data_IF_874967278074
#
_entry.id   IF_874967278074
#
_cell.length_a   1.000
_cell.length_b   1.000
_cell.length_c   1.000
_cell.angle_alpha   90.00
_cell.angle_beta   90.00
_cell.angle_gamma   90.00
#
_symmetry.space_group_name_H-M   'P 1'
#
loop_
_entity.id
_entity.type
_entity.pdbx_description
1 polymer ?
#
# COMPACT_ATOMS: atom_id res chain seq x y z
N UNK A 1 1.84 -19.14 -2.34
CA UNK A 1 1.20 -18.17 -2.25
C UNK A 1 1.16 -17.23 -1.74
N UNK A 2 1.57 -16.37 -1.40
CA UNK A 2 2.27 -15.23 0.05
C UNK A 2 0.91 -15.04 -0.12
N UNK A 3 0.33 -14.60 1.31
CA UNK A 3 -0.20 -13.66 1.35
C UNK A 3 0.31 -12.40 1.90
N UNK A 4 0.46 -11.52 0.63
CA UNK A 4 1.04 -9.82 0.51
C UNK A 4 0.60 -9.20 2.06
N UNK A 5 1.23 -8.91 2.82
CA UNK A 5 1.22 -8.05 3.93
C UNK A 5 0.80 -6.88 3.42
N UNK A 6 -0.19 -6.16 4.64
CA UNK A 6 -1.03 -4.42 4.09
C UNK A 6 0.36 -3.49 3.63
N UNK A 7 1.49 -3.21 4.43
CA UNK A 7 2.57 -2.58 4.10
C UNK A 7 3.42 -2.35 3.23
N UNK A 8 3.67 -3.60 2.41
CA UNK A 8 4.09 -3.24 0.70
C UNK A 8 3.80 -2.06 -0.29
N UNK A 9 3.16 -1.87 -0.08
CA UNK A 9 2.22 -0.76 -1.59
C UNK A 9 2.65 0.85 -0.57
N UNK A 10 2.47 0.58 0.97
CA UNK A 10 2.85 1.78 1.29
C UNK A 10 4.36 2.28 1.04
N UNK A 11 5.21 1.00 1.72
CA UNK A 11 6.44 1.41 1.06
C UNK A 11 7.17 1.74 0.07
N UNK A 12 6.55 0.98 -0.83
CA UNK A 12 6.66 1.70 -2.67
C UNK A 12 6.13 2.72 -2.63
N UNK A 13 5.00 3.62 -2.39
CA UNK A 13 4.72 4.85 -2.60
C UNK A 13 5.21 5.74 -1.84
N UNK A 14 5.39 5.96 -0.53
CA UNK A 14 5.94 6.50 0.26
C UNK A 14 7.29 6.56 0.69
N UNK A 15 7.91 5.61 0.80
CA UNK A 15 9.55 5.22 0.62
C UNK A 15 10.12 5.64 -0.42
N UNK A 16 9.77 4.69 -1.36
CA UNK A 16 10.52 4.67 -2.77
C UNK A 16 9.93 5.42 -3.88
N UNK A 17 8.55 6.38 -3.49
CA UNK A 17 8.34 7.45 -3.90
C UNK A 17 7.49 6.95 -5.58
N UNK A 18 7.11 5.42 -5.72
CA UNK A 18 6.91 5.43 -7.05
C UNK A 18 5.07 5.72 -7.37
N UNK A 19 4.52 5.71 -8.45
CA UNK A 19 3.02 6.54 -8.17
C UNK A 19 2.40 5.13 -7.95
N UNK A 20 1.03 5.13 -8.18
CA UNK A 20 0.29 3.66 -7.88
C UNK A 20 0.53 2.99 -9.17
N UNK A 21 0.25 3.50 -10.10
CA UNK A 21 0.11 2.57 -11.30
C UNK A 21 2.14 1.71 -11.59
N UNK A 22 2.79 2.73 -11.19
CA UNK A 22 3.97 1.63 -10.39
C UNK A 22 3.94 0.93 -9.77
N UNK A 23 3.54 0.87 -9.09
CA UNK A 23 3.25 0.06 -7.48
C UNK A 23 2.36 -0.94 -7.86
N UNK A 24 1.60 -0.81 -8.83
CA UNK A 24 0.61 -2.03 -9.25
C UNK A 24 1.28 -3.25 -9.83
N UNK A 25 2.07 -2.19 -10.95
CA UNK A 25 2.91 -2.92 -12.11
C UNK A 25 3.80 -4.01 -11.34
N UNK A 26 4.69 -3.57 -9.90
CA UNK A 26 5.87 -3.88 -9.12
C UNK A 26 4.99 -5.37 -8.55
N UNK A 27 3.63 -4.92 -7.51
CA UNK A 27 2.68 -5.96 -6.66
C UNK A 27 2.21 -6.72 -8.00
N UNK A 28 1.78 -6.61 -9.24
CA UNK A 28 1.10 -7.36 -10.40
C UNK A 28 -0.31 -7.76 -9.80
N UNK A 29 -0.77 -5.95 -9.32
CA UNK A 29 -2.35 -6.01 -8.69
C UNK A 29 -2.87 -5.02 -9.86
N UNK A 30 -4.21 -4.54 -9.60
CA UNK A 30 -4.75 -3.49 -10.23
C UNK A 30 -4.04 -1.83 -9.51
N UNK A 31 -4.64 -0.76 -10.07
CA UNK A 31 -4.20 0.27 -9.59
C UNK A 31 -5.46 0.30 -8.25
N UNK A 32 -6.75 0.17 -8.40
CA UNK A 32 -7.83 0.11 -7.43
C UNK A 32 -7.21 -0.89 -6.21
N UNK A 33 -6.41 -1.76 -6.22
CA UNK A 33 -6.03 -2.70 -5.75
C UNK A 33 -5.16 -2.05 -4.23
N UNK A 34 -4.14 -1.17 -4.99
CA UNK A 34 -3.12 -0.22 -4.34
C UNK A 34 -3.74 0.53 -3.42
N UNK A 35 -4.74 1.23 -4.35
CA UNK A 35 -5.91 2.48 -3.41
C UNK A 35 -6.43 1.86 -2.39
N UNK A 36 -7.17 1.03 -2.71
CA UNK A 36 -7.56 0.27 -1.50
C UNK A 36 -6.86 -0.24 -0.19
N UNK A 37 -5.59 -0.91 -0.29
CA UNK A 37 -4.91 -1.06 0.78
C UNK A 37 -3.86 0.09 0.90
N UNK A 38 -3.75 0.90 0.11
CA UNK A 38 -2.90 2.39 0.81
C UNK A 38 -4.23 2.78 1.57
N UNK A 39 -5.27 2.88 1.65
CA UNK A 39 -6.59 3.67 2.20
C UNK A 39 -6.65 2.77 3.45
N UNK A 40 -6.82 1.44 3.74
CA UNK A 40 -6.39 0.57 4.90
C UNK A 40 -5.49 0.67 5.98
N UNK A 41 -4.05 0.60 5.10
CA UNK A 41 -2.77 0.88 5.64
C UNK A 41 -2.42 2.53 6.34
N UNK A 42 -3.18 3.31 5.66
CA UNK A 42 -3.40 4.77 6.32
C UNK A 42 -3.98 4.61 7.61
N UNK A 43 -5.62 4.02 7.28
CA UNK A 43 -6.76 4.10 8.49
C UNK A 43 -6.16 3.53 10.29
N UNK A 44 -5.23 2.43 9.29
CA UNK A 44 -4.20 1.08 10.42
C UNK A 44 -3.15 2.00 11.33
N UNK A 45 -2.71 3.25 10.22
CA UNK A 45 -1.34 3.78 10.75
C UNK A 45 -1.87 4.87 11.65
N UNK A 46 -3.10 5.49 11.15
CA UNK A 46 -3.80 6.36 12.07
C UNK A 46 -4.03 6.13 13.42
N UNK A 47 -5.12 4.78 13.41
CA UNK A 47 -5.39 4.02 14.61
C UNK A 47 -4.17 3.83 15.57
N UNK A 48 -2.78 3.30 15.22
CA UNK A 48 -2.05 2.74 16.06
C UNK A 48 -1.37 4.29 16.60
N UNK A 49 -1.12 5.52 15.75
CA UNK A 49 -0.61 6.68 16.69
C UNK A 49 -1.36 7.84 16.77
N UNK A 50 -2.92 7.28 17.17
CA UNK A 50 -4.04 8.20 17.94
C UNK A 50 -4.04 7.70 19.79
N UNK A 51 -3.04 6.43 19.91
CA UNK A 51 -2.75 6.34 20.61
C UNK A 51 -1.78 7.19 21.39
#
# INVERSE_FOLDING_TARGET
RGVLTSGEPLVLHTVEGMSQAETAMVLSITEKAVETRLRRARIKLHEMLAH
#
